data_IF_808439084169
#
_entry.id   IF_808439084169
#
_cell.length_a   1.000
_cell.length_b   1.000
_cell.length_c   1.000
_cell.angle_alpha   90.00
_cell.angle_beta   90.00
_cell.angle_gamma   90.00
#
_symmetry.space_group_name_H-M   'P 1'
#
loop_
_entity.id
_entity.type
_entity.pdbx_description
1 polymer ?
#
# COMPACT_ATOMS: atom_id res chain seq x y z
N UNK A 1 6.64 4.15 23.70
CA UNK A 1 5.69 5.56 23.50
C UNK A 1 6.83 6.71 23.81
N UNK A 2 7.76 6.57 23.10
CA UNK A 2 9.25 7.86 23.32
C UNK A 2 8.66 8.85 22.26
N UNK A 3 8.03 8.75 21.24
CA UNK A 3 7.62 10.29 20.44
C UNK A 3 6.43 11.01 21.00
N UNK A 4 5.34 10.51 21.83
CA UNK A 4 4.65 10.92 22.77
C UNK A 4 5.34 12.31 24.32
N UNK A 5 6.50 11.24 24.84
CA UNK A 5 7.27 12.31 25.74
C UNK A 5 8.08 13.17 24.98
N UNK A 6 8.50 13.04 23.85
CA UNK A 6 9.16 13.36 23.03
C UNK A 6 8.64 15.45 22.43
N UNK A 7 7.55 14.78 22.25
CA UNK A 7 7.01 15.94 21.78
C UNK A 7 6.08 16.62 23.05
N UNK A 8 5.65 15.97 23.80
CA UNK A 8 4.72 16.43 25.13
C UNK A 8 3.45 17.35 24.14
N UNK A 9 3.24 18.79 24.06
CA UNK A 9 1.96 19.31 24.03
C UNK A 9 1.78 19.13 22.70
N UNK A 10 2.73 19.24 21.98
CA UNK A 10 2.85 19.00 20.08
C UNK A 10 2.24 18.11 19.72
N UNK A 11 2.46 16.83 20.21
CA UNK A 11 1.99 15.61 20.04
C UNK A 11 0.13 15.60 20.15
N UNK A 12 -0.42 16.60 20.65
CA UNK A 12 -1.41 16.56 20.55
C UNK A 12 -2.00 17.88 19.91
N UNK A 13 -1.37 19.04 19.68
CA UNK A 13 -1.48 19.68 18.54
C UNK A 13 -1.34 19.34 17.15
N UNK A 14 -0.32 18.72 16.92
CA UNK A 14 -0.29 17.90 15.39
C UNK A 14 -0.83 16.63 15.21
N UNK A 15 -1.91 16.33 16.01
CA UNK A 15 -3.12 15.44 16.00
C UNK A 15 -2.76 14.02 15.85
N UNK A 16 -1.68 13.89 16.59
CA UNK A 16 -0.93 12.90 16.31
C UNK A 16 -1.64 11.71 17.11
N UNK A 17 -2.48 11.99 17.94
CA UNK A 17 -3.46 11.08 18.87
C UNK A 17 -4.17 10.94 18.13
N UNK A 18 -4.57 11.65 17.14
CA UNK A 18 -5.67 11.31 16.06
C UNK A 18 -5.04 10.81 14.75
N UNK A 19 -3.56 10.02 14.96
CA UNK A 19 -3.13 9.00 13.47
C UNK A 19 -2.74 7.81 13.96
N UNK A 20 -2.66 6.77 12.90
CA UNK A 20 -1.61 5.44 13.00
C UNK A 20 -3.03 4.56 13.66
N UNK A 21 -2.34 3.37 13.65
CA UNK A 21 -2.97 1.85 13.70
C UNK A 21 -4.08 2.19 14.83
N UNK A 22 -3.82 2.93 15.85
CA UNK A 22 -4.92 3.30 17.37
C UNK A 22 -5.79 3.64 16.60
N UNK A 23 -6.22 4.96 15.67
CA UNK A 23 -7.07 5.15 15.01
C UNK A 23 -7.65 4.67 13.90
N UNK A 24 -7.18 3.11 13.48
CA UNK A 24 -7.55 2.05 12.71
C UNK A 24 -8.21 1.06 13.52
N UNK A 25 -8.57 1.43 14.81
CA UNK A 25 -9.00 0.22 15.98
C UNK A 25 -10.60 0.77 15.63
N UNK A 26 -10.51 2.14 15.81
CA UNK A 26 -11.91 2.90 16.07
C UNK A 26 -12.55 2.73 14.26
N UNK A 27 -12.40 1.95 13.58
CA UNK A 27 -13.01 1.48 12.13
C UNK A 27 -13.07 -0.12 12.49
N UNK A 28 -13.90 -0.61 12.28
CA UNK A 28 -14.34 -2.27 11.77
C UNK A 28 -13.36 -2.37 10.26
N UNK A 29 -12.95 -3.77 10.87
CA UNK A 29 -12.18 -4.49 9.31
C UNK A 29 -13.36 -3.85 8.33
N UNK A 30 -14.26 -4.65 8.31
CA UNK A 30 -15.03 -4.48 7.09
C UNK A 30 -15.58 -2.56 6.34
N UNK A 31 -15.07 -2.20 7.25
CA UNK A 31 -15.91 -1.00 6.61
C UNK A 31 -14.04 -0.24 6.65
N UNK A 32 -12.98 -0.35 7.10
CA UNK A 32 -11.43 -0.60 6.44
C UNK A 32 -11.59 -0.69 4.79
N UNK A 33 -11.56 -2.19 4.77
CA UNK A 33 -11.73 -2.75 3.38
C UNK A 33 -12.53 -2.30 2.38
N UNK A 34 -14.38 -1.80 2.81
CA UNK A 34 -15.30 -0.98 2.38
C UNK A 34 -14.35 0.69 1.64
N UNK A 35 -13.94 1.06 2.84
CA UNK A 35 -13.24 2.40 2.29
C UNK A 35 -12.20 2.63 1.64
N UNK A 36 -11.12 1.60 1.66
CA UNK A 36 -10.18 1.10 0.20
C UNK A 36 -10.50 0.61 -0.80
N UNK A 37 -11.34 0.12 -1.05
CA UNK A 37 -12.15 -0.24 -2.55
C UNK A 37 -12.92 0.92 -2.76
N UNK A 38 -13.62 2.19 -2.16
CA UNK A 38 -13.87 3.41 -2.60
C UNK A 38 -12.88 4.16 -2.70
N UNK A 39 -12.00 4.54 -2.03
CA UNK A 39 -11.02 5.37 -2.55
C UNK A 39 -9.83 4.54 -3.51
N UNK A 40 -9.60 3.33 -3.75
CA UNK A 40 -9.17 2.68 -5.23
C UNK A 40 -10.00 2.84 -6.57
N UNK A 41 -11.30 2.91 -6.55
CA UNK A 41 -11.94 2.82 -7.35
C UNK A 41 -12.45 4.24 -7.57
N UNK A 42 -12.41 5.00 -6.89
CA UNK A 42 -12.68 6.87 -7.45
C UNK A 42 -11.37 7.04 -7.94
N UNK A 43 -10.25 7.11 -6.94
CA UNK A 43 -8.91 7.03 -7.91
C UNK A 43 -8.60 6.57 -9.36
N UNK A 44 -9.12 5.30 -9.50
CA UNK A 44 -8.76 5.02 -10.73
C UNK A 44 -10.05 5.41 -11.95
N UNK A 45 -10.66 6.10 -11.24
CA UNK A 45 -12.41 6.44 -12.63
C UNK A 45 -11.69 8.13 -12.62
N UNK A 46 -10.61 8.55 -12.05
CA UNK A 46 -10.66 10.02 -11.47
C UNK A 46 -11.42 10.76 -11.21
N UNK A 47 -12.39 10.25 -10.38
CA UNK A 47 -13.45 11.10 -9.40
C UNK A 47 -13.77 11.01 -7.98
N UNK A 48 -14.17 12.07 -7.45
CA UNK A 48 -14.30 12.32 -5.77
C UNK A 48 -14.76 10.93 -4.98
N UNK A 49 -13.93 10.21 -4.39
CA UNK A 49 -14.52 8.84 -3.43
C UNK A 49 -15.10 9.54 -2.39
N UNK A 50 -15.32 10.97 -1.93
CA UNK A 50 -16.01 11.48 -0.41
C UNK A 50 -17.20 11.61 -0.83
N UNK A 51 -17.98 11.74 -2.15
CA UNK A 51 -19.41 11.50 -1.67
C UNK A 51 -20.06 10.38 -1.84
N UNK A 52 -19.22 9.34 -2.51
CA UNK A 52 -19.41 7.54 -2.18
C UNK A 52 -19.35 6.90 -1.04
N UNK A 53 -17.77 7.94 0.08
CA UNK A 53 -17.65 7.36 1.43
C UNK A 53 -18.79 8.19 2.46
N UNK A 54 -19.34 9.15 2.15
CA UNK A 54 -20.47 9.62 2.98
C UNK A 54 -21.44 9.30 2.54
N UNK A 55 -21.93 8.43 1.96
CA UNK A 55 -23.00 7.90 1.61
C UNK A 55 -22.72 6.46 2.26
N UNK A 56 -21.41 5.76 1.87
CA UNK A 56 -21.53 4.90 3.02
C UNK A 56 -20.95 4.59 4.41
N UNK A 57 -20.87 5.43 5.05
CA UNK A 57 -21.02 5.10 6.39
C UNK A 57 -21.63 6.44 7.41
N UNK A 58 -23.15 6.49 7.62
CA UNK A 58 -23.53 7.62 7.72
C UNK A 58 -23.18 8.06 9.06
N UNK A 59 -22.49 6.99 9.91
CA UNK A 59 -22.18 6.87 11.31
C UNK A 59 -21.42 8.05 11.72
N UNK A 60 -20.36 8.63 10.53
CA UNK A 60 -18.99 9.42 10.48
C UNK A 60 -19.56 10.21 9.68
N UNK A 61 -18.69 11.30 10.51
CA UNK A 61 -18.56 12.49 9.61
C UNK A 61 -17.90 12.82 8.49
N UNK A 62 -17.94 14.15 8.11
CA UNK A 62 -17.05 14.29 6.88
C UNK A 62 -15.56 14.59 7.36
N UNK A 63 -15.43 14.75 8.87
CA UNK A 63 -14.27 15.14 9.05
C UNK A 63 -13.54 13.57 9.47
N UNK A 64 -13.88 12.91 10.42
CA UNK A 64 -13.75 11.56 10.61
C UNK A 64 -12.86 11.31 9.69
N UNK A 65 -13.94 11.06 8.01
CA UNK A 65 -13.38 10.27 6.68
C UNK A 65 -12.58 11.08 6.17
N UNK A 66 -12.51 12.22 6.07
CA UNK A 66 -11.34 13.17 5.98
C UNK A 66 -9.90 12.84 6.30
N UNK A 67 -9.95 12.76 8.34
CA UNK A 67 -9.04 12.09 9.09
C UNK A 67 -8.24 10.92 8.95
N UNK A 68 -9.31 9.78 8.54
CA UNK A 68 -8.74 8.41 7.99
C UNK A 68 -8.31 8.13 7.18
N UNK A 69 -8.50 9.30 5.78
CA UNK A 69 -8.18 9.23 4.73
C UNK A 69 -6.95 9.42 4.69
N UNK A 70 -6.11 10.87 5.61
CA UNK A 70 -4.91 11.36 5.60
C UNK A 70 -3.77 10.75 6.92
N UNK A 71 -4.44 9.96 7.87
CA UNK A 71 -4.02 9.97 9.10
C UNK A 71 -3.53 8.61 9.06
N UNK A 72 -4.48 7.04 8.04
CA UNK A 72 -4.51 6.08 7.98
C UNK A 72 -4.26 5.33 6.79
N UNK A 73 -5.20 5.62 5.85
CA UNK A 73 -5.24 5.02 4.29
C UNK A 73 -3.96 5.73 3.75
N UNK A 74 -3.55 6.56 3.87
CA UNK A 74 -2.30 7.20 2.76
C UNK A 74 -0.64 6.66 3.73
N UNK A 75 -0.75 6.62 5.11
CA UNK A 75 0.30 6.00 5.67
C UNK A 75 0.67 4.48 5.10
N UNK A 76 -0.62 3.69 5.58
CA UNK A 76 -0.79 2.59 5.05
C UNK A 76 -0.27 1.62 3.48
N UNK A 77 -0.69 2.98 2.66
CA UNK A 77 -0.50 2.58 1.32
C UNK A 77 0.82 3.09 0.95
N UNK A 78 1.28 4.32 1.49
CA UNK A 78 3.10 4.60 1.28
C UNK A 78 3.56 3.04 1.84
N UNK A 79 3.41 2.67 2.91
CA UNK A 79 4.31 1.53 3.74
C UNK A 79 4.11 0.38 3.00
N UNK A 80 2.85 -0.08 2.83
CA UNK A 80 2.61 -1.17 1.20
C UNK A 80 3.20 -1.03 0.51
N UNK A 81 3.30 0.20 -0.38
CA UNK A 81 3.99 0.61 -1.83
C UNK A 81 5.41 0.68 -1.62
N UNK A 82 5.66 0.94 -0.25
CA UNK A 82 7.62 1.18 -0.25
C UNK A 82 7.65 -0.19 -0.11
N UNK A 83 7.10 -1.66 0.12
CA UNK A 83 7.52 -2.80 0.32
C UNK A 83 7.62 -3.69 -1.26
N UNK A 84 6.69 -2.90 -1.81
CA UNK A 84 6.90 -3.50 -3.36
C UNK A 84 8.35 -3.05 -4.02
N UNK A 85 8.78 -1.89 -3.53
CA UNK A 85 9.94 -1.55 -4.06
C UNK A 85 11.36 -1.99 -3.18
N UNK A 86 11.22 -3.34 -3.66
CA UNK A 86 12.28 -4.38 -2.68
C UNK A 86 13.58 -4.12 -3.72
N UNK A 87 14.36 -3.50 -3.68
CA UNK A 87 15.69 -3.05 -4.54
C UNK A 87 16.43 -4.24 -4.06
N UNK A 88 16.58 -5.27 -4.93
CA UNK A 88 17.31 -6.41 -4.72
C UNK A 88 18.81 -6.37 -3.58
N UNK A 89 18.17 -6.88 -3.07
CA UNK A 89 19.12 -7.08 -1.67
C UNK A 89 18.92 -8.48 -0.75
N UNK A 90 19.69 -9.54 -0.98
CA UNK A 90 19.10 -10.73 -0.16
C UNK A 90 19.33 -11.17 0.50
N UNK A 91 18.58 -11.74 1.76
CA UNK A 91 18.62 -13.00 2.10
C UNK A 91 17.11 -13.46 2.55
N UNK A 92 16.83 -14.82 2.32
CA UNK A 92 15.75 -15.52 2.79
C UNK A 92 15.50 -15.99 4.30
N UNK A 93 15.12 -16.30 5.02
CA UNK A 93 14.68 -16.92 5.75
C UNK A 93 13.53 -17.70 6.11
N UNK A 94 12.95 -18.50 5.54
CA UNK A 94 11.91 -19.30 5.81
C UNK A 94 11.94 -20.01 7.54
N UNK A 95 11.08 -19.53 7.25
CA UNK A 95 10.29 -20.46 8.79
C UNK A 95 8.73 -20.87 8.63
N UNK A 96 8.96 -22.33 7.98
CA UNK A 96 7.33 -23.19 7.91
C UNK A 96 6.71 -23.02 9.24
N UNK A 97 5.19 -23.30 9.33
CA UNK A 97 4.44 -23.89 9.94
C UNK A 97 3.31 -24.69 9.42
N UNK A 98 3.25 -26.00 9.03
CA UNK A 98 2.56 -27.17 8.39
C UNK A 98 0.92 -26.72 8.59
N UNK A 99 0.10 -27.24 7.61
CA UNK A 99 -0.85 -28.28 7.68
C UNK A 99 -1.35 -28.73 6.31
N UNK A 100 -1.20 -30.20 6.44
CA UNK A 100 -0.97 -31.24 5.75
C UNK A 100 -2.44 -31.45 4.66
N UNK A 101 -2.16 -31.84 3.39
CA UNK A 101 -2.96 -33.08 2.79
C UNK A 101 -3.49 -32.69 1.31
N UNK A 102 -2.53 -33.66 0.14
CA UNK A 102 -3.00 -34.47 -0.54
C UNK A 102 -2.87 -33.97 -1.98
N UNK A 103 -2.26 -34.47 -2.71
CA UNK A 103 -2.58 -35.31 -4.38
C UNK A 103 -1.79 -34.07 -5.50
N UNK A 104 -0.32 -34.97 -6.42
CA UNK A 104 -0.04 -34.07 -7.44
C UNK A 104 -0.89 -34.57 -8.68
N UNK A 105 -0.24 -34.60 -10.13
CA UNK A 105 0.84 -34.09 -10.30
C UNK A 105 1.11 -32.72 -11.81
N UNK A 106 2.40 -32.86 -11.50
CA UNK A 106 3.57 -32.10 -12.54
C UNK A 106 3.13 -32.31 -13.94
N UNK A 107 1.93 -30.87 -14.60
CA UNK A 107 2.16 -31.00 -16.19
C UNK A 107 3.15 -29.99 -16.62
N UNK A 108 4.77 -30.57 -16.64
CA UNK A 108 5.39 -29.82 -17.82
C UNK A 108 5.06 -29.17 -18.81
N UNK A 109 5.00 -27.87 -18.99
CA UNK A 109 4.35 -27.01 -20.07
C UNK A 109 5.44 -26.67 -20.77
N UNK A 110 6.63 -27.35 -21.53
CA UNK A 110 7.52 -27.47 -22.75
C UNK A 110 7.07 -26.28 -23.84
N UNK A 111 7.46 -24.97 -23.65
CA UNK A 111 6.91 -24.03 -24.56
C UNK A 111 7.82 -24.19 -25.99
N UNK A 112 7.78 -25.04 -26.47
CA UNK A 112 8.77 -24.39 -28.12
C UNK A 112 9.04 -23.15 -28.79
N UNK A 113 10.18 -23.02 -28.50
CA UNK A 113 10.69 -21.20 -29.24
C UNK A 113 10.24 -21.77 -30.84
N UNK A 114 9.98 -20.83 -31.30
CA UNK A 114 10.01 -20.33 -32.82
C UNK A 114 10.64 -20.01 -32.96
N UNK A 115 11.63 -19.88 -34.03
CA UNK A 115 12.23 -18.77 -34.33
C UNK A 115 11.81 -17.83 -35.40
N UNK A 116 12.84 -16.70 -35.39
CA UNK A 116 12.75 -15.51 -36.15
C UNK A 116 11.64 -14.10 -36.44
N UNK A 117 11.94 -13.27 -36.11
CA UNK A 117 11.56 -11.98 -36.48
C UNK A 117 12.59 -10.65 -36.20
N UNK A 118 13.19 -10.03 -37.01
CA UNK A 118 14.59 -8.96 -36.74
C UNK A 118 13.67 -7.52 -35.89
N UNK A 119 15.03 -7.34 -34.98
CA UNK A 119 15.39 -5.84 -34.69
C UNK A 119 14.23 -4.46 -34.59
N UNK A 120 14.09 -3.95 -33.57
CA UNK A 120 13.71 -2.67 -33.58
C UNK A 120 14.11 -1.99 -32.24
N UNK A 121 15.90 -1.72 -32.64
CA UNK A 121 16.37 -1.23 -31.12
C UNK A 121 15.75 0.14 -30.81
N UNK A 122 14.34 0.16 -29.73
CA UNK A 122 14.00 1.32 -29.02
C UNK A 122 15.23 1.81 -27.91
N UNK A 123 16.08 2.90 -28.11
CA UNK A 123 17.28 3.07 -27.41
C UNK A 123 16.69 3.23 -26.30
N UNK A 124 16.86 2.80 -24.78
CA UNK A 124 16.76 3.18 -23.67
C UNK A 124 17.71 4.65 -23.11
N UNK A 125 17.37 5.92 -23.33
CA UNK A 125 17.93 7.02 -22.49
C UNK A 125 18.24 6.98 -21.18
N UNK A 126 19.10 5.92 -21.18
CA UNK A 126 20.14 6.33 -19.70
C UNK A 126 20.19 7.56 -19.03
N UNK A 127 19.25 8.22 -18.08
CA UNK A 127 19.23 9.45 -17.56
C UNK A 127 20.68 9.30 -16.61
N UNK A 128 21.15 9.83 -16.44
CA UNK A 128 22.10 10.17 -15.50
C UNK A 128 22.10 11.21 -14.42
N UNK A 129 21.76 10.73 -13.48
CA UNK A 129 21.50 11.32 -12.23
C UNK A 129 22.90 12.16 -11.98
N UNK A 130 23.41 13.58 -11.82
CA UNK A 130 24.40 14.06 -10.91
C UNK A 130 24.67 13.47 -9.16
N UNK A 131 25.33 12.97 -9.35
CA UNK A 131 25.62 12.28 -8.23
C UNK A 131 26.40 13.47 -7.15
N UNK A 132 26.03 13.94 -6.60
CA UNK A 132 26.07 15.35 -6.04
C UNK A 132 27.00 14.65 -4.82
N UNK A 133 28.61 15.10 -4.46
CA UNK A 133 29.59 14.97 -3.78
C UNK A 133 29.99 16.05 -3.43
N UNK A 134 29.85 16.81 -2.89
CA UNK A 134 30.73 17.89 -1.96
C UNK A 134 30.04 18.06 -0.72
#
# INVERSE_FOLDING_TARGET
MKLKSELETAFNDWKFDEMGEEVSMLWNTKDQTKFSSLVKTGLSKGKSFMKPALASFPSKNRQSIVNYYFNVHIPRRIRSNSITINTDDEEEEDEEEEEEEVTAPKHSRKRNRAKKGACSSSKSLKRKYLSGRR
#
